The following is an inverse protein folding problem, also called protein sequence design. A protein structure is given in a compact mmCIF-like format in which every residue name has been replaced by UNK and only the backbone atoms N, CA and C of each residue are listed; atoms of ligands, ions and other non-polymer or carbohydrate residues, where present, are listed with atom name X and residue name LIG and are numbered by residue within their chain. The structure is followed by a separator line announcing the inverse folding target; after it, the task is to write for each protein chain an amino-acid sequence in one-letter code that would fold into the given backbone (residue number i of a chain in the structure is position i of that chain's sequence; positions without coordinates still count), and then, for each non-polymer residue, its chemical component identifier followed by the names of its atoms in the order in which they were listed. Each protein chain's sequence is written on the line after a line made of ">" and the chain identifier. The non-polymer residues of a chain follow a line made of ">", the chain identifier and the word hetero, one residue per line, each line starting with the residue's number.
data_IF_570711898739
#
_entry.id   IF_570711898739
#
_cell.length_a   1.000
_cell.length_b   1.000
_cell.length_c   1.000
_cell.angle_alpha   90.00
_cell.angle_beta   90.00
_cell.angle_gamma   90.00
#
_symmetry.space_group_name_H-M   'P 1'
#
loop_
_entity.id
_entity.type
_entity.pdbx_description
1 polymer ?
#
# COMPACT_ATOMS: atom_id res chain seq x y z
N UNK A 1 -8.11 -20.10 20.81
CA UNK A 1 -6.74 -18.88 20.51
C UNK A 1 -7.88 -17.95 19.46
N UNK A 2 -8.09 -16.54 19.69
CA UNK A 2 -8.53 -16.38 18.81
C UNK A 2 -7.16 -15.42 17.71
N UNK A 3 -7.23 -16.09 16.48
CA UNK A 3 -6.13 -15.46 15.65
C UNK A 3 -6.92 -14.17 15.06
N UNK A 4 -5.85 -13.21 15.41
CA UNK A 4 -6.43 -12.13 15.03
C UNK A 4 -6.15 -11.81 13.62
N UNK A 5 -7.02 -11.56 12.80
CA UNK A 5 -7.13 -11.12 11.11
C UNK A 5 -6.57 -9.80 11.23
N UNK A 6 -5.76 -9.24 10.18
CA UNK A 6 -5.08 -8.24 10.32
C UNK A 6 -5.20 -7.79 8.87
N UNK A 7 -5.56 -6.96 8.62
CA UNK A 7 -6.40 -6.01 7.49
C UNK A 7 -4.59 -5.36 6.68
N UNK A 8 -4.28 -5.50 5.60
CA UNK A 8 -2.81 -4.80 5.02
C UNK A 8 -3.54 -4.38 4.17
N UNK A 9 -3.40 -2.91 3.85
CA UNK A 9 -3.59 -1.68 2.56
C UNK A 9 -2.75 -1.52 2.32
N UNK A 10 -2.27 -1.23 0.95
CA UNK A 10 -1.17 -0.63 0.23
C UNK A 10 -1.44 0.32 -0.95
N UNK A 11 -0.54 1.29 -0.76
CA UNK A 11 -0.82 2.29 -1.90
C UNK A 11 0.21 1.96 -3.22
N UNK A 12 0.49 0.66 -3.49
CA UNK A 12 1.75 -0.14 -4.63
C UNK A 12 0.75 0.29 -5.68
N UNK A 13 1.62 0.61 -6.25
CA UNK A 13 1.31 0.97 -8.09
C UNK A 13 1.96 0.42 -9.09
N UNK A 14 2.42 0.49 -9.86
CA UNK A 14 3.45 0.04 -10.89
C UNK A 14 3.57 1.79 -12.11
N UNK A 15 3.43 2.80 -11.47
CA UNK A 15 3.32 3.68 -12.27
C UNK A 15 4.37 4.82 -11.44
N UNK A 16 5.02 4.42 -10.61
CA UNK A 16 5.55 5.53 -9.40
C UNK A 16 6.67 4.83 -8.78
N UNK A 17 7.97 4.66 -9.23
CA UNK A 17 9.19 3.70 -8.70
C UNK A 17 9.61 4.23 -7.53
N UNK A 18 8.95 4.89 -6.77
CA UNK A 18 8.97 5.39 -5.16
C UNK A 18 8.26 3.89 -4.76
N UNK A 19 7.65 3.53 -5.59
CA UNK A 19 6.10 2.76 -4.82
C UNK A 19 6.86 1.26 -4.91
N UNK A 20 7.64 1.06 -6.27
CA UNK A 20 8.32 -0.08 -6.11
C UNK A 20 8.53 -1.01 -5.05
N UNK A 21 9.40 -0.73 -3.94
CA UNK A 21 9.68 -1.18 -2.98
C UNK A 21 8.20 -2.33 -2.50
N UNK A 22 7.39 -1.39 -2.49
CA UNK A 22 6.04 -1.65 -1.60
C UNK A 22 5.64 -3.27 -2.25
N UNK A 23 5.85 -3.95 -3.44
CA UNK A 23 5.59 -5.02 -3.78
C UNK A 23 5.96 -6.21 -2.31
N UNK A 24 6.58 -6.04 -2.20
CA UNK A 24 7.59 -7.39 -1.23
C UNK A 24 6.71 -6.95 -0.02
N UNK A 25 6.28 -5.85 0.82
CA UNK A 25 6.13 -5.74 1.90
C UNK A 25 4.97 -6.61 2.05
N UNK A 26 3.90 -6.88 1.20
CA UNK A 26 2.68 -7.79 1.87
C UNK A 26 3.13 -9.31 2.64
N UNK A 27 4.28 -9.55 1.88
CA UNK A 27 5.25 -11.16 1.70
C UNK A 27 5.90 -10.83 3.50
N UNK A 28 6.67 -9.92 3.47
CA UNK A 28 7.32 -9.74 4.90
C UNK A 28 6.59 -9.37 6.49
N UNK A 29 5.14 -8.96 5.44
CA UNK A 29 3.71 -8.56 7.06
C UNK A 29 3.46 -9.78 7.49
N UNK A 30 3.04 -10.76 6.66
CA UNK A 30 2.42 -11.68 6.51
C UNK A 30 3.50 -13.12 7.57
N UNK A 31 4.81 -13.07 7.39
CA UNK A 31 5.67 -13.67 7.87
C UNK A 31 6.00 -13.07 9.29
N UNK A 32 5.52 -11.93 9.60
CA UNK A 32 6.15 -11.39 10.71
C UNK A 32 4.58 -11.49 11.56
N UNK A 33 3.75 -11.63 11.03
CA UNK A 33 1.91 -12.15 11.48
C UNK A 33 2.17 -13.52 12.10
N UNK A 34 2.07 -14.20 11.06
CA UNK A 34 2.32 -15.89 11.82
C UNK A 34 3.39 -15.85 12.87
N UNK A 35 4.62 -15.22 13.37
CA UNK A 35 5.27 -15.24 14.03
C UNK A 35 4.75 -14.76 15.20
N UNK A 36 3.66 -13.88 15.04
CA UNK A 36 3.24 -13.34 16.23
C UNK A 36 1.58 -14.28 16.74
N UNK A 37 1.19 -15.05 15.89
CA UNK A 37 0.04 -16.16 16.34
C UNK A 37 -1.18 -15.32 15.56
N UNK A 38 -0.82 -14.60 14.60
CA UNK A 38 -1.90 -13.31 13.95
C UNK A 38 -1.95 -13.86 12.02
N UNK A 39 -2.89 -13.59 11.37
CA UNK A 39 -3.21 -14.08 10.22
C UNK A 39 -3.10 -12.43 9.13
N UNK A 40 -2.76 -12.34 8.45
CA UNK A 40 -2.60 -10.86 7.46
C UNK A 40 -3.24 -11.28 6.04
N UNK A 41 -3.99 -10.06 5.70
CA UNK A 41 -4.30 -10.84 4.23
C UNK A 41 -4.79 -9.41 2.95
N UNK A 42 -3.88 -8.57 2.81
CA UNK A 42 -4.04 -7.60 1.23
C UNK A 42 -5.48 -7.75 1.17
N UNK A 43 -6.14 -6.46 2.29
CA UNK A 43 -7.53 -6.10 2.09
C UNK A 43 -8.17 -4.64 1.13
N UNK A 44 -6.88 -3.99 0.93
CA UNK A 44 -7.46 -3.30 -0.38
C UNK A 44 -6.34 -2.29 -0.72
N UNK A 45 -6.40 -1.59 -1.78
CA UNK A 45 -5.24 -0.65 -2.01
C UNK A 45 -6.17 0.87 -2.00
N UNK A 46 -4.68 1.51 -1.90
CA UNK A 46 -5.52 3.30 -2.22
C UNK A 46 -4.53 3.86 -2.91
N UNK A 47 -5.17 5.03 -3.95
CA UNK A 47 -4.85 5.68 -4.77
C UNK A 47 -3.43 6.35 -3.90
N UNK A 48 -2.45 6.40 -5.24
CA UNK A 48 -1.17 7.68 -4.95
C UNK A 48 -0.73 8.32 -6.45
N UNK A 49 -0.06 9.18 -6.06
CA UNK A 49 0.59 9.80 -6.96
C UNK A 49 1.86 10.25 -6.38
N UNK A 50 2.67 11.14 -7.58
CA UNK A 50 4.21 11.43 -7.43
C UNK A 50 4.08 12.54 -7.53
N UNK A 51 4.30 13.93 -6.41
CA UNK A 51 4.58 15.23 -6.26
C UNK A 51 5.49 15.22 -7.83
N UNK A 52 6.64 15.10 -7.85
CA UNK A 52 7.29 14.95 -9.04
C UNK A 52 7.09 14.97 -10.70
N UNK A 53 5.85 13.84 -10.55
CA UNK A 53 5.17 12.91 -11.41
C UNK A 53 4.31 14.35 -11.87
N UNK A 54 3.01 14.89 -11.38
CA UNK A 54 2.43 15.72 -11.55
C UNK A 54 2.65 17.23 -11.22
N UNK A 55 3.55 17.74 -10.99
CA UNK A 55 4.40 18.96 -10.96
C UNK A 55 4.93 19.53 -12.33
N UNK A 56 4.16 20.49 -12.76
CA UNK A 56 4.37 21.39 -13.97
C UNK A 56 2.76 20.90 -14.70
N UNK A 57 2.27 19.93 -14.55
CA UNK A 57 0.65 19.68 -15.18
C UNK A 57 -0.41 20.51 -14.44
N UNK A 58 -1.01 20.98 -14.89
CA UNK A 58 -2.63 21.56 -13.89
C UNK A 58 -3.73 20.53 -13.96
N UNK A 59 -2.95 19.46 -13.37
CA UNK A 59 -4.38 17.88 -13.08
C UNK A 59 -5.53 18.14 -12.54
N UNK A 60 -5.48 19.19 -11.70
CA UNK A 60 -6.74 19.76 -11.13
C UNK A 60 -6.95 20.92 -11.01
N UNK A 61 -8.19 20.58 -11.75
CA UNK A 61 -9.47 21.42 -11.93
C UNK A 61 -10.10 21.26 -10.56
N UNK A 62 -9.05 21.74 -9.03
CA UNK A 62 -9.58 22.20 -7.90
C UNK A 62 -11.08 22.96 -8.07
N UNK A 63 -11.90 22.17 -8.45
CA UNK A 63 -13.53 22.85 -7.89
C UNK A 63 -13.77 22.61 -6.52
N UNK A 64 -13.06 23.54 -5.64
CA UNK A 64 -13.75 23.63 -4.01
C UNK A 64 -15.62 23.42 -4.50
#
# INVERSE_FOLDING_TARGET
>A
MLRNNIAIITSYNDMLSAHQPYEHYPEIIRKALHEANAVGQVAGGVPAMCDGVTQGRMEWNCRC
#
